data_IF_324936810784
#
_entry.id   IF_324936810784
#
_cell.length_a   1.000
_cell.length_b   1.000
_cell.length_c   1.000
_cell.angle_alpha   90.00
_cell.angle_beta   90.00
_cell.angle_gamma   90.00
#
_symmetry.space_group_name_H-M   'P 1'
#
loop_
_entity.id
_entity.type
_entity.pdbx_description
1 polymer ?
#
# COMPACT_ATOMS: atom_id res chain seq x y z
N UNK A 1 32.37 -26.17 -38.27
CA UNK A 1 32.81 -27.20 -38.97
C UNK A 1 33.89 -26.53 -40.15
N UNK A 2 34.54 -25.57 -40.94
CA UNK A 2 35.20 -24.93 -41.35
C UNK A 2 36.43 -25.31 -40.75
N UNK A 3 36.67 -25.33 -39.52
CA UNK A 3 37.93 -25.34 -38.92
C UNK A 3 38.71 -27.04 -38.96
N UNK A 4 37.37 -27.96 -39.17
CA UNK A 4 37.53 -29.18 -39.07
C UNK A 4 38.07 -29.91 -40.54
N UNK A 5 38.08 -29.30 -41.34
CA UNK A 5 37.60 -29.76 -42.87
C UNK A 5 39.20 -29.27 -43.33
N UNK A 6 39.85 -28.17 -42.92
CA UNK A 6 40.80 -27.64 -42.73
C UNK A 6 41.98 -28.62 -42.90
N UNK A 7 42.01 -28.84 -41.18
CA UNK A 7 43.21 -29.42 -40.87
C UNK A 7 43.08 -31.17 -40.87
N UNK A 8 42.07 -31.95 -41.48
CA UNK A 8 41.87 -33.10 -41.03
C UNK A 8 42.12 -33.74 -42.63
N UNK A 9 41.51 -32.71 -44.13
CA UNK A 9 40.94 -33.02 -45.25
C UNK A 9 41.69 -32.58 -46.64
N UNK A 10 42.69 -32.12 -46.39
CA UNK A 10 43.67 -31.60 -47.42
C UNK A 10 43.26 -30.66 -48.06
N UNK A 11 42.04 -29.38 -47.84
CA UNK A 11 41.71 -28.63 -48.51
C UNK A 11 40.46 -28.69 -49.37
N UNK A 12 40.17 -29.96 -49.38
CA UNK A 12 38.58 -30.53 -50.29
C UNK A 12 37.60 -30.22 -49.50
N UNK A 13 36.95 -29.03 -49.48
CA UNK A 13 35.89 -28.38 -48.45
C UNK A 13 34.87 -29.53 -48.36
N UNK A 14 34.15 -29.54 -47.41
CA UNK A 14 33.26 -31.03 -47.28
C UNK A 14 31.84 -30.70 -47.98
N UNK A 15 31.82 -31.45 -48.82
CA UNK A 15 30.15 -31.04 -49.96
C UNK A 15 29.44 -30.73 -49.02
N UNK A 16 28.32 -29.78 -49.36
CA UNK A 16 27.51 -29.70 -48.26
C UNK A 16 26.35 -31.14 -48.44
N UNK A 17 26.37 -32.00 -47.27
CA UNK A 17 25.56 -32.86 -47.47
C UNK A 17 24.22 -32.78 -46.78
N UNK A 18 23.18 -32.89 -47.50
CA UNK A 18 21.66 -32.41 -46.82
C UNK A 18 21.81 -34.26 -47.01
N UNK A 19 21.47 -34.04 -45.14
CA UNK A 19 21.04 -35.32 -44.71
C UNK A 19 19.78 -35.83 -44.54
N UNK A 20 19.34 -36.47 -44.98
CA UNK A 20 17.74 -36.63 -45.60
C UNK A 20 16.70 -36.96 -44.34
N UNK A 21 15.59 -36.90 -44.18
CA UNK A 21 14.69 -37.31 -42.89
C UNK A 21 15.03 -38.52 -42.59
N UNK A 22 15.00 -39.20 -43.02
CA UNK A 22 15.61 -40.81 -42.54
C UNK A 22 16.61 -41.00 -41.53
N UNK A 23 17.88 -40.48 -42.42
CA UNK A 23 19.30 -40.24 -41.84
C UNK A 23 19.15 -39.95 -40.85
N UNK A 24 18.52 -38.45 -40.94
CA UNK A 24 18.85 -37.61 -39.44
C UNK A 24 17.94 -38.30 -38.04
N UNK A 25 16.66 -38.85 -38.68
CA UNK A 25 15.90 -39.49 -37.41
C UNK A 25 16.56 -40.71 -37.10
N UNK A 26 17.25 -41.71 -37.77
CA UNK A 26 18.39 -42.27 -37.48
C UNK A 26 19.42 -41.96 -36.43
N UNK A 27 20.23 -41.15 -36.89
CA UNK A 27 21.63 -40.31 -35.99
C UNK A 27 20.75 -40.28 -34.65
N UNK A 28 19.27 -39.34 -34.72
CA UNK A 28 18.93 -38.56 -33.35
C UNK A 28 18.68 -39.82 -32.68
N UNK A 29 18.04 -41.12 -33.02
CA UNK A 29 17.92 -42.05 -32.59
C UNK A 29 19.22 -43.06 -31.67
N UNK A 30 20.21 -42.90 -32.66
CA UNK A 30 21.59 -43.60 -32.15
C UNK A 30 21.98 -42.73 -31.04
N UNK A 31 22.37 -41.03 -31.40
CA UNK A 31 22.56 -40.40 -30.10
C UNK A 31 21.78 -40.27 -28.96
N UNK A 32 20.67 -40.58 -29.30
CA UNK A 32 19.71 -40.96 -27.70
C UNK A 32 19.66 -42.51 -26.90
N UNK A 33 20.04 -42.82 -27.96
CA UNK A 33 20.32 -44.74 -26.98
C UNK A 33 22.00 -44.75 -26.53
N UNK A 34 23.13 -43.76 -26.85
CA UNK A 34 24.19 -43.44 -26.49
C UNK A 34 23.82 -42.56 -25.07
N UNK A 35 23.10 -41.45 -24.83
CA UNK A 35 22.90 -40.84 -23.99
C UNK A 35 21.75 -41.38 -22.46
N UNK A 36 21.52 -42.70 -22.91
CA UNK A 36 20.28 -43.39 -22.03
C UNK A 36 19.03 -41.77 -22.38
N UNK A 37 18.91 -41.47 -23.28
CA UNK A 37 17.68 -40.69 -23.37
C UNK A 37 16.45 -41.63 -24.27
N UNK A 38 14.97 -41.35 -23.95
CA UNK A 38 14.00 -41.54 -24.65
C UNK A 38 14.07 -40.50 -25.93
N UNK A 39 13.23 -41.07 -26.97
CA UNK A 39 12.27 -39.96 -27.95
C UNK A 39 11.07 -40.02 -27.10
N UNK A 40 10.61 -38.44 -26.66
CA UNK A 40 9.25 -37.85 -27.04
C UNK A 40 8.34 -38.95 -27.63
N UNK A 41 7.45 -39.55 -26.29
CA UNK A 41 6.03 -40.39 -26.99
C UNK A 41 4.81 -39.69 -26.00
N UNK A 42 3.63 -39.14 -27.16
CA UNK A 42 2.78 -38.48 -26.46
C UNK A 42 2.17 -39.71 -25.75
N UNK A 43 2.35 -40.79 -26.06
CA UNK A 43 1.02 -41.75 -25.04
C UNK A 43 1.45 -42.10 -24.07
N UNK A 44 2.56 -41.84 -24.07
CA UNK A 44 3.44 -42.27 -21.97
C UNK A 44 3.87 -41.31 -21.73
N UNK A 45 4.30 -40.03 -22.34
CA UNK A 45 5.01 -38.81 -21.90
C UNK A 45 3.74 -38.01 -21.52
N UNK A 46 3.07 -37.61 -22.13
CA UNK A 46 1.97 -36.53 -22.04
C UNK A 46 1.23 -36.34 -20.51
N UNK A 47 0.80 -37.21 -20.41
CA UNK A 47 0.00 -37.34 -19.05
C UNK A 47 0.88 -37.21 -17.64
N UNK A 48 1.87 -37.62 -17.27
CA UNK A 48 2.95 -37.42 -15.97
C UNK A 48 3.25 -36.00 -16.06
N UNK A 49 4.01 -35.59 -17.78
CA UNK A 49 3.83 -34.14 -17.61
C UNK A 49 3.17 -32.88 -17.42
N UNK A 50 2.00 -33.42 -17.78
CA UNK A 50 0.92 -32.64 -17.90
C UNK A 50 0.57 -32.46 -16.46
N UNK A 51 0.33 -33.32 -15.71
CA UNK A 51 -0.12 -33.29 -14.16
C UNK A 51 1.08 -32.76 -13.37
N UNK A 52 2.37 -32.79 -13.41
CA UNK A 52 3.52 -32.06 -13.08
C UNK A 52 2.95 -30.58 -13.01
N UNK A 53 3.27 -30.62 -14.62
CA UNK A 53 3.03 -29.29 -14.92
C UNK A 53 1.61 -28.27 -14.38
N UNK A 54 0.50 -28.92 -14.36
CA UNK A 54 -0.62 -28.51 -13.69
C UNK A 54 -0.28 -28.60 -12.13
N UNK A 55 0.57 -29.17 -11.81
CA UNK A 55 0.96 -28.62 -10.27
C UNK A 55 1.61 -27.53 -10.47
N UNK A 56 2.96 -27.46 -10.87
CA UNK A 56 3.40 -26.33 -11.26
C UNK A 56 2.83 -24.59 -11.42
N UNK A 57 1.90 -25.31 -12.54
CA UNK A 57 1.17 -24.10 -12.72
C UNK A 57 -0.11 -23.31 -11.51
N UNK A 58 -0.06 -24.18 -10.26
CA UNK A 58 -0.72 -23.75 -9.70
C UNK A 58 -0.07 -22.63 -8.32
N UNK A 59 1.44 -23.14 -8.48
CA UNK A 59 2.56 -21.99 -8.07
C UNK A 59 3.06 -21.24 -8.79
N UNK A 60 2.75 -20.77 -10.24
CA UNK A 60 2.81 -20.03 -10.30
C UNK A 60 2.70 -20.25 -12.49
N UNK A 61 1.60 -19.26 -13.03
CA UNK A 61 0.91 -19.41 -14.28
C UNK A 61 1.49 -18.80 -15.27
N UNK A 62 2.80 -19.00 -15.34
CA UNK A 62 3.51 -17.43 -16.35
C UNK A 62 4.16 -18.64 -17.37
N UNK A 63 3.72 -18.35 -19.02
CA UNK A 63 4.14 -19.37 -19.77
C UNK A 63 5.73 -19.59 -19.66
N UNK A 64 6.23 -19.08 -19.57
CA UNK A 64 8.36 -18.91 -19.73
C UNK A 64 8.45 -19.82 -18.35
N UNK A 65 7.44 -19.69 -17.40
CA UNK A 65 8.19 -20.58 -16.12
C UNK A 65 7.90 -21.79 -16.67
N UNK A 66 6.36 -22.26 -17.28
CA UNK A 66 6.29 -23.36 -17.37
C UNK A 66 6.62 -24.64 -18.16
N UNK A 67 7.50 -23.30 -19.29
CA UNK A 67 8.58 -23.94 -20.30
C UNK A 67 9.59 -24.40 -19.71
N UNK A 68 10.29 -23.38 -18.80
CA UNK A 68 11.41 -24.11 -18.16
C UNK A 68 11.47 -25.17 -17.20
N UNK A 69 9.88 -25.63 -16.82
CA UNK A 69 9.62 -26.40 -15.37
C UNK A 69 9.66 -27.97 -16.58
N UNK A 70 8.90 -27.53 -18.26
CA UNK A 70 8.35 -28.48 -18.55
C UNK A 70 10.16 -28.87 -19.32
N UNK A 71 11.07 -27.92 -19.69
CA UNK A 71 12.19 -28.54 -19.93
C UNK A 71 13.09 -29.22 -18.98
N UNK A 72 13.15 -29.11 -17.54
CA UNK A 72 13.66 -29.78 -16.55
C UNK A 72 12.99 -30.48 -16.38
N UNK A 73 11.82 -31.03 -16.33
CA UNK A 73 11.45 -32.32 -16.10
C UNK A 73 11.56 -33.66 -16.93
N UNK A 74 12.09 -32.69 -18.08
CA UNK A 74 12.26 -33.64 -19.87
C UNK A 74 13.48 -33.90 -19.54
N UNK A 75 14.53 -32.91 -18.95
CA UNK A 75 15.48 -33.96 -18.79
C UNK A 75 16.17 -34.65 -17.13
N UNK A 76 15.58 -34.69 -16.72
CA UNK A 76 15.52 -34.96 -15.47
C UNK A 76 15.23 -36.06 -15.95
N UNK A 77 13.95 -37.12 -16.68
CA UNK A 77 13.51 -37.98 -17.04
C UNK A 77 14.42 -38.49 -18.17
N UNK A 78 14.94 -38.00 -18.67
CA UNK A 78 15.60 -38.25 -20.07
C UNK A 78 14.66 -38.65 -20.93
N UNK A 79 13.98 -37.50 -21.15
CA UNK A 79 13.10 -37.22 -22.27
C UNK A 79 13.66 -36.56 -22.88
N UNK A 80 13.77 -36.57 -24.61
CA UNK A 80 14.30 -35.31 -25.18
C UNK A 80 13.00 -35.10 -25.64
N UNK A 81 13.46 -33.53 -25.92
CA UNK A 81 12.65 -32.02 -25.40
C UNK A 81 11.51 -32.38 -26.78
N UNK A 82 10.78 -32.70 -27.13
CA UNK A 82 9.67 -32.60 -28.27
C UNK A 82 9.74 -30.60 -28.91
N UNK A 83 9.10 -31.41 -30.40
CA UNK A 83 8.87 -29.93 -31.19
C UNK A 83 8.00 -28.76 -30.28
N UNK A 84 8.67 -27.72 -30.34
CA UNK A 84 7.98 -26.50 -29.95
C UNK A 84 6.29 -26.26 -30.00
N UNK A 85 6.08 -26.64 -30.80
CA UNK A 85 4.85 -27.09 -31.38
C UNK A 85 3.59 -27.63 -30.09
N UNK A 86 4.75 -29.07 -29.86
CA UNK A 86 4.35 -29.65 -28.61
C UNK A 86 4.08 -29.17 -27.13
N UNK A 87 4.96 -29.04 -27.15
CA UNK A 87 5.12 -28.12 -25.78
C UNK A 87 4.05 -26.65 -25.36
N UNK A 88 4.25 -26.04 -26.85
CA UNK A 88 2.71 -24.58 -26.52
C UNK A 88 1.68 -25.14 -26.55
N UNK A 89 1.44 -26.22 -27.57
CA UNK A 89 0.12 -27.17 -27.06
C UNK A 89 -0.32 -27.34 -25.67
N UNK A 90 0.85 -28.02 -25.10
CA UNK A 90 0.45 -28.63 -23.82
C UNK A 90 0.59 -27.53 -23.11
N UNK A 91 1.52 -26.79 -22.47
CA UNK A 91 1.61 -25.44 -21.91
C UNK A 91 -0.04 -24.76 -21.86
N UNK A 92 -0.07 -24.50 -23.22
CA UNK A 92 -1.54 -23.66 -23.49
C UNK A 92 -3.26 -24.69 -22.66
N UNK A 93 -2.78 -26.11 -23.39
CA UNK A 93 -3.69 -27.07 -21.84
C UNK A 93 -3.88 -26.80 -20.71
N UNK A 94 -2.53 -26.80 -19.97
CA UNK A 94 -2.18 -26.71 -18.65
C UNK A 94 -3.03 -25.61 -18.40
N UNK A 95 -2.96 -24.01 -18.79
CA UNK A 95 -3.12 -22.79 -18.27
C UNK A 95 -4.91 -22.80 -18.59
N UNK A 96 -5.28 -23.52 -19.04
CA UNK A 96 -6.65 -23.36 -19.81
C UNK A 96 -7.14 -23.86 -18.48
N UNK A 97 -6.67 -25.30 -17.90
CA UNK A 97 -6.75 -26.11 -16.93
C UNK A 97 -6.91 -25.30 -15.35
N UNK A 98 -5.79 -24.75 -15.24
CA UNK A 98 -5.77 -24.32 -13.96
C UNK A 98 -6.74 -22.90 -14.16
N UNK A 99 -6.75 -22.35 -15.34
CA UNK A 99 -7.90 -21.31 -15.12
C UNK A 99 -9.33 -21.62 -15.14
N UNK A 100 -9.60 -22.64 -15.54
CA UNK A 100 -10.96 -23.70 -15.29
C UNK A 100 -11.19 -23.86 -14.16
N UNK A 101 -9.73 -24.21 -13.73
CA UNK A 101 -10.26 -24.65 -11.74
C UNK A 101 -10.44 -23.16 -10.82
N UNK A 102 -9.53 -22.21 -11.51
CA UNK A 102 -9.93 -21.01 -11.33
C UNK A 102 -11.31 -19.81 -10.83
N UNK A 103 -11.84 -20.47 -11.93
CA UNK A 103 -13.08 -20.02 -12.60
C UNK A 103 -14.02 -20.72 -11.79
N UNK A 104 -14.00 -22.24 -11.06
CA UNK A 104 -14.74 -22.59 -10.41
C UNK A 104 -14.76 -22.04 -9.16
N UNK A 105 -13.49 -21.80 -8.68
CA UNK A 105 -13.56 -21.76 -7.18
C UNK A 105 -13.83 -19.54 -6.66
N UNK A 106 -14.30 -19.19 -8.28
CA UNK A 106 -14.48 -17.75 -8.01
C UNK A 106 -16.28 -17.81 -7.85
N UNK A 107 -16.54 -19.22 -8.67
CA UNK A 107 -17.79 -18.82 -8.73
C UNK A 107 -18.56 -19.20 -6.86
N UNK A 108 -17.71 -19.99 -6.34
CA UNK A 108 -17.95 -20.27 -5.03
C UNK A 108 -17.74 -19.44 -4.18
N UNK A 109 -16.49 -18.96 -4.06
CA UNK A 109 -16.05 -17.67 -2.90
C UNK A 109 -16.24 -16.14 -3.06
N UNK A 110 -17.01 -15.88 -4.68
CA UNK A 110 -17.42 -14.56 -4.77
C UNK A 110 -18.68 -14.27 -4.78
N UNK A 111 -19.29 -13.68 -3.98
CA UNK A 111 -20.48 -13.22 -3.73
C UNK A 111 -21.32 -12.79 -4.99
N UNK A 112 -22.46 -12.61 -5.08
CA UNK A 112 -23.47 -12.02 -6.47
C UNK A 112 -22.77 -9.83 -6.14
N UNK A 113 -22.88 -9.99 -4.46
CA UNK A 113 -22.46 -8.46 -4.29
C UNK A 113 -21.51 -8.05 -4.58
N UNK A 114 -20.50 -8.96 -4.37
CA UNK A 114 -18.96 -8.42 -4.53
C UNK A 114 -18.51 -9.07 -6.45
N UNK A 115 -19.39 -9.54 -6.85
CA UNK A 115 -19.75 -9.38 -8.19
C UNK A 115 -20.16 -8.08 -8.70
N UNK A 116 -20.98 -7.90 -8.32
CA UNK A 116 -21.59 -6.10 -8.86
C UNK A 116 -20.60 -5.26 -8.77
N UNK A 117 -20.02 -4.76 -7.50
CA UNK A 117 -19.11 -3.86 -6.89
C UNK A 117 -17.41 -4.42 -7.86
N UNK A 118 -17.42 -5.72 -7.91
CA UNK A 118 -16.34 -5.67 -9.31
C UNK A 118 -16.46 -5.32 -11.06
N UNK A 119 -17.99 -5.46 -11.35
CA UNK A 119 -18.69 -5.17 -12.30
C UNK A 119 -18.57 -3.76 -12.03
N UNK A 120 -19.35 -2.79 -11.30
CA UNK A 120 -18.97 -1.26 -11.34
C UNK A 120 -17.91 -0.87 -11.74
N UNK A 121 -16.98 -1.53 -11.03
CA UNK A 121 -15.16 -0.75 -11.30
C UNK A 121 -14.67 -1.26 -12.54
N UNK A 122 -15.07 -2.24 -13.44
CA UNK A 122 -14.38 -2.61 -14.98
C UNK A 122 -15.31 -2.24 -15.30
N UNK A 123 -16.68 -1.29 -15.51
CA UNK A 123 -17.12 -0.58 -16.96
C UNK A 123 -17.05 0.49 -16.16
N UNK A 124 -16.47 1.19 -15.46
CA UNK A 124 -16.15 2.55 -14.93
C UNK A 124 -17.88 3.44 -14.82
N UNK A 125 -18.58 2.15 -14.36
CA UNK A 125 -20.05 3.05 -13.63
C UNK A 125 -19.94 3.67 -12.44
N UNK A 126 -20.14 4.47 -12.30
CA UNK A 126 -21.09 4.98 -11.01
C UNK A 126 -19.91 4.56 -9.34
N UNK A 127 -18.96 5.25 -9.61
CA UNK A 127 -18.38 5.19 -8.45
C UNK A 127 -17.06 4.93 -8.56
N UNK A 128 -16.00 4.11 -7.95
CA UNK A 128 -14.56 4.14 -7.95
C UNK A 128 -14.29 3.25 -9.36
N UNK A 129 -13.87 4.37 -10.43
CA UNK A 129 -12.86 3.93 -11.40
C UNK A 129 -11.92 3.02 -11.03
N UNK A 130 -11.61 2.38 -12.52
CA UNK A 130 -10.26 1.51 -12.43
C UNK A 130 -9.42 2.34 -12.84
N UNK A 131 -9.26 3.75 -12.88
CA UNK A 131 -7.93 4.86 -13.42
C UNK A 131 -7.99 5.22 -11.79
N UNK A 132 -9.24 5.89 -11.14
CA UNK A 132 -8.96 6.40 -9.20
C UNK A 132 -8.15 5.24 -8.66
N UNK A 133 -7.99 3.68 -9.13
CA UNK A 133 -7.94 2.37 -7.97
C UNK A 133 -6.25 3.00 -8.35
N UNK A 134 -5.97 2.61 -9.72
CA UNK A 134 -4.14 2.16 -10.30
C UNK A 134 -3.77 4.23 -9.88
N UNK A 135 -4.03 5.26 -10.30
CA UNK A 135 -3.29 6.32 -9.74
C UNK A 135 -2.65 6.69 -8.15
N UNK A 136 -3.59 6.20 -7.29
CA UNK A 136 -2.47 5.96 -6.00
C UNK A 136 -2.46 7.42 -5.53
N UNK A 137 -1.98 7.73 -3.74
CA UNK A 137 -1.31 8.47 -3.28
C UNK A 137 0.09 8.90 -3.99
N UNK A 138 0.22 9.60 -4.65
CA UNK A 138 1.96 9.78 -4.97
C UNK A 138 2.97 10.60 -4.40
N UNK A 139 2.47 11.14 -2.88
CA UNK A 139 2.77 11.90 -1.56
C UNK A 139 1.76 11.94 -0.62
N UNK A 140 2.72 12.21 0.48
CA UNK A 140 2.22 12.43 1.96
C UNK A 140 1.16 13.82 2.00
N UNK A 141 1.02 14.21 0.79
CA UNK A 141 0.50 15.89 1.43
C UNK A 141 -0.80 15.75 1.26
N UNK A 142 -1.65 16.72 2.35
CA UNK A 142 -3.13 16.35 2.62
C UNK A 142 -4.01 16.00 1.65
N UNK A 143 -3.97 16.54 0.58
CA UNK A 143 -4.71 16.70 -0.50
C UNK A 143 -5.06 15.28 -1.23
N UNK A 144 -3.75 14.56 -1.25
CA UNK A 144 -3.21 13.53 -2.08
C UNK A 144 -3.52 11.80 -0.64
N UNK A 145 -3.54 12.28 0.29
CA UNK A 145 -4.06 11.62 1.17
C UNK A 145 -5.50 11.37 1.51
N UNK A 146 -6.47 12.87 1.07
CA UNK A 146 -7.77 12.98 1.32
C UNK A 146 -8.02 12.08 -0.03
N UNK A 147 -7.75 12.21 -0.89
CA UNK A 147 -8.37 11.29 -2.51
C UNK A 147 -7.88 9.68 -1.69
N UNK A 148 -6.82 9.49 -1.39
CA UNK A 148 -6.61 8.34 -1.08
C UNK A 148 -8.04 7.60 0.15
N UNK A 149 -8.01 8.32 0.97
CA UNK A 149 -9.04 8.53 2.10
C UNK A 149 -10.46 8.10 1.15
N UNK A 150 -10.47 8.85 0.44
CA UNK A 150 -11.86 8.44 -0.42
C UNK A 150 -12.35 7.04 -0.96
N UNK A 151 -11.02 6.80 -1.86
CA UNK A 151 -10.45 5.60 -2.56
C UNK A 151 -10.61 5.05 -1.60
N UNK A 152 -10.33 4.74 -0.48
CA UNK A 152 -10.58 3.84 0.80
C UNK A 152 -11.53 3.31 1.39
N UNK A 153 -12.63 4.27 1.79
CA UNK A 153 -13.69 4.41 1.70
C UNK A 153 -14.93 3.60 0.94
N UNK A 154 -14.70 3.56 -0.43
CA UNK A 154 -15.46 2.87 -1.54
C UNK A 154 -14.87 1.49 -1.24
N UNK A 155 -13.48 1.21 -0.63
CA UNK A 155 -13.34 -0.39 -0.93
C UNK A 155 -13.31 -1.11 0.52
N UNK A 156 -13.96 -0.15 1.74
CA UNK A 156 -13.71 -0.43 3.24
C UNK A 156 -14.91 -1.89 3.16
N UNK A 157 -16.20 -1.33 2.90
CA UNK A 157 -17.34 -2.43 3.15
C UNK A 157 -17.13 -3.98 2.60
N UNK A 158 -16.47 -3.77 1.47
CA UNK A 158 -16.04 -4.99 0.72
C UNK A 158 -14.35 -5.82 0.94
N UNK A 159 -13.65 -5.19 2.07
CA UNK A 159 -12.20 -6.05 2.24
C UNK A 159 -12.49 -7.13 2.69
N UNK A 160 -13.80 -7.78 3.55
CA UNK A 160 -13.67 -9.06 4.57
C UNK A 160 -14.19 -9.81 3.03
N UNK A 161 -15.10 -9.09 2.31
CA UNK A 161 -15.32 -10.09 1.30
C UNK A 161 -14.03 -10.37 -0.18
N UNK A 162 -13.39 -9.59 -0.11
CA UNK A 162 -12.73 -9.79 -0.91
C UNK A 162 -11.35 -10.30 -0.24
N UNK A 163 -11.06 -10.68 1.26
CA UNK A 163 -9.93 -11.06 1.62
C UNK A 163 -10.53 -12.87 1.91
N UNK A 164 -11.82 -13.18 1.81
CA UNK A 164 -12.53 -14.04 2.28
C UNK A 164 -12.52 -14.89 1.10
N UNK A 165 -12.89 -14.10 -0.44
CA UNK A 165 -12.67 -14.60 -1.83
C UNK A 165 -11.41 -15.02 -2.32
N UNK A 166 -10.26 -14.30 -1.85
CA UNK A 166 -8.90 -14.48 -2.04
C UNK A 166 -8.14 -15.84 -1.39
N UNK A 167 -8.36 -15.84 -0.03
CA UNK A 167 -8.39 -17.49 0.40
C UNK A 167 -8.82 -18.30 0.31
N UNK A 168 -9.93 -18.30 -0.06
CA UNK A 168 -10.86 -18.88 -1.23
C UNK A 168 -10.50 -20.05 -2.25
N UNK A 169 -9.89 -18.36 -2.92
CA UNK A 169 -8.55 -19.24 -4.38
C UNK A 169 -7.46 -19.81 -3.89
N UNK A 170 -6.94 -19.73 -2.95
CA UNK A 170 -5.50 -20.57 -2.37
C UNK A 170 -4.76 -20.41 -3.90
N UNK A 171 -4.51 -18.91 -3.88
CA UNK A 171 -3.30 -18.68 -5.00
C UNK A 171 -2.06 -18.83 -4.18
N UNK A 172 -1.16 -19.64 -4.74
CA UNK A 172 0.68 -19.09 -4.60
C UNK A 172 0.61 -17.63 -4.12
N UNK A 173 1.48 -17.09 -3.67
CA UNK A 173 1.95 -15.51 -3.57
C UNK A 173 2.23 -14.89 -4.78
N UNK A 174 3.20 -16.21 -5.99
CA UNK A 174 3.45 -15.52 -7.05
C UNK A 174 2.11 -15.33 -8.22
N UNK A 175 1.48 -16.28 -7.95
CA UNK A 175 0.07 -16.36 -8.89
C UNK A 175 -0.80 -14.85 -8.13
N UNK A 176 -0.79 -14.77 -6.80
CA UNK A 176 -1.91 -13.56 -6.68
C UNK A 176 -0.83 -12.30 -6.83
N UNK A 177 -0.09 -11.99 -6.85
CA UNK A 177 1.23 -11.13 -7.17
C UNK A 177 0.80 -10.75 -8.80
N UNK A 178 1.28 -11.94 -9.54
CA UNK A 178 1.37 -11.93 -11.31
C UNK A 178 -0.06 -11.53 -11.80
N UNK A 179 -0.91 -11.98 -10.85
CA UNK A 179 -2.47 -11.59 -11.67
C UNK A 179 -2.90 -10.21 -10.94
N UNK A 180 -2.42 -9.58 -9.58
CA UNK A 180 -2.47 -8.04 -9.37
C UNK A 180 -1.78 -7.05 -10.66
N UNK A 181 -0.76 -8.06 -11.34
CA UNK A 181 0.22 -6.56 -12.22
C UNK A 181 -0.33 -7.00 -13.52
N UNK A 182 -1.65 -8.24 -13.21
CA UNK A 182 -2.43 -7.83 -15.19
C UNK A 182 -3.03 -6.53 -15.14
N UNK A 183 -3.71 -5.94 -14.18
CA UNK A 183 -4.92 -4.76 -14.04
C UNK A 183 -3.55 -3.34 -14.36
N UNK A 184 -2.54 -3.60 -13.80
CA UNK A 184 -1.67 -2.20 -14.01
C UNK A 184 -1.00 -1.95 -16.02
N UNK A 185 -1.08 -3.58 -16.04
CA UNK A 185 0.18 -4.06 -17.85
C UNK A 185 -1.20 -3.73 -18.48
N UNK A 186 -2.12 -4.52 -18.17
CA UNK A 186 -3.51 -4.00 -19.44
C UNK A 186 -4.37 -2.50 -19.10
N UNK A 187 -4.34 -2.06 -17.88
CA UNK A 187 -5.22 -0.64 -17.97
C UNK A 187 -6.57 -0.76 -18.04
N UNK A 188 -6.93 -0.15 -19.50
CA UNK A 188 -7.99 0.46 -20.08
C UNK A 188 -8.10 -0.93 -21.11
N UNK A 189 -7.44 -1.58 -21.56
CA UNK A 189 -7.60 -3.03 -22.05
C UNK A 189 -8.10 -4.18 -21.47
N UNK A 190 -8.02 -4.36 -19.91
CA UNK A 190 -8.44 -4.98 -18.94
C UNK A 190 -9.85 -5.36 -19.46
N UNK A 191 -10.41 -4.54 -20.31
CA UNK A 191 -12.16 -4.85 -20.55
C UNK A 191 -12.30 -5.70 -21.50
N UNK A 192 -10.98 -5.91 -22.69
CA UNK A 192 -11.48 -7.10 -23.61
C UNK A 192 -11.43 -8.48 -23.05
N UNK A 193 -10.82 -8.71 -21.88
CA UNK A 193 -10.79 -9.88 -21.53
C UNK A 193 -12.20 -10.43 -20.80
N UNK A 194 -12.58 -12.26 -20.82
CA UNK A 194 -13.48 -12.61 -20.15
C UNK A 194 -13.83 -11.81 -19.05
N UNK A 195 -15.55 -12.18 -18.30
CA UNK A 195 -15.70 -11.51 -17.20
C UNK A 195 -14.53 -12.38 -15.83
N UNK A 196 -14.63 -13.62 -15.51
CA UNK A 196 -14.18 -14.43 -14.62
C UNK A 196 -12.45 -13.91 -14.73
N UNK A 197 -11.97 -13.85 -16.01
CA UNK A 197 -10.39 -13.69 -15.82
C UNK A 197 -10.12 -11.70 -15.48
N UNK A 198 -11.20 -11.04 -15.72
CA UNK A 198 -11.23 -9.83 -15.73
C UNK A 198 -11.41 -9.55 -13.20
N UNK A 199 -12.26 -10.37 -13.06
CA UNK A 199 -12.61 -10.85 -11.77
C UNK A 199 -11.43 -11.06 -10.68
N UNK A 200 -10.75 -12.16 -11.53
CA UNK A 200 -9.45 -12.43 -11.10
C UNK A 200 -8.24 -11.85 -10.40
N UNK A 201 -7.74 -10.98 -11.89
CA UNK A 201 -7.11 -10.02 -11.58
C UNK A 201 -7.52 -9.19 -10.83
N UNK A 202 -8.44 -8.47 -10.88
CA UNK A 202 -9.09 -7.49 -9.93
C UNK A 202 -8.92 -7.96 -8.51
N UNK A 203 -9.58 -8.41 -8.73
CA UNK A 203 -9.18 -9.62 -6.61
C UNK A 203 -7.96 -9.19 -6.25
N UNK A 204 -7.43 -9.91 -7.11
CA UNK A 204 -5.67 -9.82 -6.87
C UNK A 204 -4.89 -8.65 -6.55
N UNK A 205 -5.44 -7.90 -7.44
CA UNK A 205 -4.79 -6.27 -6.91
C UNK A 205 -5.73 -5.48 -5.95
N UNK A 206 -7.23 -5.52 -6.10
CA UNK A 206 -7.58 -5.28 -5.09
C UNK A 206 -6.81 -5.28 -3.33
N UNK A 207 -6.65 -6.52 -3.02
CA UNK A 207 -6.11 -7.17 -2.04
C UNK A 207 -4.68 -6.24 -2.04
N UNK A 208 -4.33 -5.92 -2.95
CA UNK A 208 -2.14 -5.89 -2.92
C UNK A 208 -2.70 -3.74 -2.56
N UNK A 209 -3.97 -3.22 -3.30
CA UNK A 209 -4.41 -1.54 -3.25
C UNK A 209 -4.93 -1.47 -1.58
N UNK A 210 -5.38 -2.03 -1.50
CA UNK A 210 -5.85 -1.77 0.17
C UNK A 210 -4.67 -2.17 1.12
N UNK A 211 -3.90 -2.70 1.20
CA UNK A 211 -2.75 -2.72 2.00
C UNK A 211 -2.01 -1.62 1.68
N UNK A 212 -1.53 -1.34 0.62
CA UNK A 212 -0.84 0.43 0.30
C UNK A 212 -1.82 1.22 0.26
N UNK A 213 -3.08 1.50 0.29
CA UNK A 213 -3.51 2.50 1.12
C UNK A 213 -3.16 2.79 2.01
N UNK A 214 -3.66 1.81 3.31
CA UNK A 214 -3.57 1.81 4.73
C UNK A 214 -2.07 2.11 5.21
N UNK A 215 -0.71 1.43 4.40
CA UNK A 215 0.50 2.32 4.08
C UNK A 215 0.70 3.31 4.34
N UNK A 216 0.22 3.47 3.06
CA UNK A 216 0.28 5.18 2.84
C UNK A 216 -0.67 5.93 3.74
N UNK A 217 -1.74 5.86 4.31
CA UNK A 217 -2.43 6.70 5.19
C UNK A 217 -1.92 6.32 6.81
N UNK A 218 -1.61 5.48 6.93
CA UNK A 218 -0.67 5.80 8.22
C UNK A 218 1.02 6.55 8.53
N UNK A 219 1.73 6.11 6.96
CA UNK A 219 3.20 6.88 6.85
C UNK A 219 2.55 8.50 6.71
N UNK A 220 1.58 9.30 5.97
CA UNK A 220 1.03 10.35 5.88
C UNK A 220 0.30 10.71 7.55
N UNK A 221 -0.05 9.68 8.13
CA UNK A 221 -0.73 9.99 9.80
C UNK A 221 0.43 10.31 10.82
N UNK A 222 1.85 9.35 10.94
CA UNK A 222 2.78 9.50 11.14
C UNK A 222 3.72 11.32 11.08
N UNK A 223 3.87 11.06 9.68
CA UNK A 223 4.24 12.07 8.90
C UNK A 223 3.98 13.65 9.83
N UNK A 224 2.15 13.94 9.11
CA UNK A 224 1.27 15.31 10.05
C UNK A 224 1.31 14.91 11.28
N UNK A 225 1.01 14.46 12.03
CA UNK A 225 1.20 14.26 13.88
C UNK A 225 3.22 14.85 13.69
N UNK A 226 4.06 13.94 13.36
CA UNK A 226 5.35 14.38 13.79
C UNK A 226 5.24 16.49 13.44
N UNK A 227 4.89 16.39 12.35
CA UNK A 227 5.03 17.85 11.87
C UNK A 227 4.21 19.26 12.74
N UNK A 228 2.95 18.08 13.34
CA UNK A 228 2.06 19.48 14.14
C UNK A 228 3.24 19.73 15.43
N UNK A 229 3.55 18.35 16.21
CA UNK A 229 4.39 18.38 17.39
C UNK A 229 5.08 19.41 17.21
N UNK A 230 6.09 19.08 16.49
CA UNK A 230 7.30 19.83 16.28
C UNK A 230 7.00 21.80 16.49
N UNK A 231 5.89 21.62 15.73
CA UNK A 231 5.05 23.21 15.11
C UNK A 231 4.47 23.62 16.25
N UNK A 232 3.69 22.83 17.48
CA UNK A 232 3.19 23.06 18.55
C UNK A 232 4.06 23.55 19.36
N UNK A 233 5.55 23.03 20.05
CA UNK A 233 6.81 22.69 20.64
C UNK A 233 7.12 24.17 19.92
N UNK A 234 7.17 24.29 18.66
CA UNK A 234 8.12 25.78 18.59
C UNK A 234 7.40 26.72 18.98
N UNK A 235 5.75 26.81 18.93
CA UNK A 235 4.82 28.11 18.91
C UNK A 235 4.92 28.26 20.35
N UNK A 236 4.91 27.11 21.53
CA UNK A 236 4.81 27.02 22.73
C UNK A 236 6.23 27.73 23.49
N UNK A 237 7.29 27.43 23.07
CA UNK A 237 8.62 27.89 23.15
C UNK A 237 8.73 29.50 23.01
N UNK A 238 8.30 30.04 22.00
CA UNK A 238 8.04 31.10 21.66
C UNK A 238 7.23 32.17 22.53
N UNK A 239 5.98 31.56 22.32
CA UNK A 239 5.10 31.73 23.10
C UNK A 239 5.44 32.31 25.00
N UNK A 240 6.21 31.35 24.91
CA UNK A 240 6.28 31.24 26.75
C UNK A 240 7.56 32.58 26.64
N UNK A 241 8.55 33.05 25.71
CA UNK A 241 9.60 33.85 25.53
C UNK A 241 9.27 35.17 25.44
N UNK A 242 7.60 35.28 24.56
CA UNK A 242 7.07 36.43 24.51
C UNK A 242 6.00 37.28 25.49
N UNK A 243 5.58 36.04 26.37
CA UNK A 243 4.71 36.11 27.75
C UNK A 243 5.95 36.65 28.57
N UNK A 244 7.09 35.82 28.59
CA UNK A 244 7.95 36.41 29.80
C UNK A 244 8.50 37.63 29.71
N UNK A 245 8.52 38.41 28.61
CA UNK A 245 9.23 39.22 27.88
C UNK A 245 7.92 40.14 28.12
N UNK A 246 7.04 40.13 27.32
CA UNK A 246 5.86 41.32 27.99
C UNK A 246 5.29 41.24 29.56
N UNK A 247 5.65 40.18 30.98
CA UNK A 247 5.68 40.49 31.80
C UNK A 247 6.59 40.91 32.51
N UNK A 248 8.15 40.87 32.14
CA UNK A 248 8.93 42.40 32.29
C UNK A 248 9.17 43.04 32.30
N UNK A 249 8.08 43.38 30.71
CA UNK A 249 7.83 45.31 29.89
C UNK A 249 7.31 45.92 31.24
N UNK A 250 6.01 45.04 31.61
CA UNK A 250 5.22 45.46 32.40
C UNK A 250 5.48 45.60 34.29
N UNK A 251 6.44 45.40 34.02
CA UNK A 251 7.35 45.03 35.87
C UNK A 251 6.95 47.00 36.49
N UNK A 252 7.15 48.22 35.59
CA UNK A 252 7.17 49.59 36.46
C UNK A 252 5.51 49.46 36.22
N UNK A 253 4.62 48.72 35.64
CA UNK A 253 2.88 49.24 35.80
C UNK A 253 2.49 48.05 36.87
N UNK A 254 3.11 47.30 37.24
CA UNK A 254 3.31 46.50 38.39
C UNK A 254 3.45 47.67 39.67
N UNK A 255 4.03 48.67 39.79
CA UNK A 255 4.29 49.13 40.69
C UNK A 255 3.15 50.23 40.85
N UNK A 256 2.85 50.84 39.90
CA UNK A 256 1.10 51.65 39.65
C UNK A 256 0.69 50.97 40.08
N UNK A 257 0.15 49.72 39.67
CA UNK A 257 -0.95 48.84 40.18
C UNK A 257 -1.09 48.48 42.07
N UNK A 258 0.47 48.46 42.28
CA UNK A 258 0.57 48.33 43.94
C UNK A 258 0.10 49.49 44.80
N UNK A 259 0.62 50.43 44.59
CA UNK A 259 0.53 52.09 44.61
C UNK A 259 -0.99 52.01 44.86
N UNK A 260 -2.18 51.80 44.29
CA UNK A 260 -3.68 52.05 44.43
C UNK A 260 -4.30 51.12 45.84
N UNK A 261 -2.74 50.45 46.25
CA UNK A 261 -2.82 49.79 47.84
C UNK A 261 -2.43 51.00 48.78
N UNK A 262 -1.67 51.59 48.86
CA UNK A 262 -1.12 52.52 49.42
C UNK A 262 -1.04 54.10 49.46
N UNK A 263 -1.98 54.23 48.57
CA UNK A 263 -2.42 55.97 47.65
C UNK A 263 -3.46 56.38 49.01
N UNK A 264 -2.89 57.15 49.86
CA UNK A 264 -3.83 57.96 50.88
C UNK A 264 -4.64 58.65 50.78
N UNK A 265 -5.26 59.04 49.06
CA UNK A 265 -6.08 59.63 48.25
C UNK A 265 -7.29 58.98 48.05
N UNK A 266 -6.97 57.80 48.25
CA UNK A 266 -8.06 56.27 48.01
C UNK A 266 -8.89 56.28 49.66
N UNK A 267 -10.11 56.42 49.70
CA UNK A 267 -11.59 56.38 50.51
C UNK A 267 -11.47 55.17 50.92
N UNK A 268 -10.73 54.48 52.09
CA UNK A 268 -11.22 53.50 52.66
C UNK A 268 -12.41 52.52 52.55
N UNK A 269 -13.38 53.99 52.73
CA UNK A 269 -14.81 53.11 52.56
C UNK A 269 -15.39 52.96 51.14
N UNK A 270 -14.48 53.27 50.17
CA UNK A 270 -14.95 52.93 48.44
C UNK A 270 -15.36 51.69 48.36
N UNK A 271 -16.06 51.23 47.64
CA UNK A 271 -16.30 50.02 47.24
C UNK A 271 -14.81 49.51 46.12
N UNK A 272 -14.40 48.24 46.13
CA UNK A 272 -13.47 47.62 45.71
C UNK A 272 -14.03 47.55 44.49
N UNK A 273 -14.99 47.16 43.50
CA UNK A 273 -15.02 47.69 42.35
C UNK A 273 -14.70 48.60 41.69
N UNK A 274 -14.73 49.82 42.15
CA UNK A 274 -14.45 51.06 42.13
C UNK A 274 -12.61 51.10 41.62
N UNK A 275 -12.02 50.85 42.56
CA UNK A 275 -10.44 50.25 42.66
C UNK A 275 -10.41 49.26 41.62
N UNK A 276 -11.04 48.28 41.30
CA UNK A 276 -10.61 47.10 40.39
C UNK A 276 -11.08 47.83 39.26
N UNK A 277 -11.75 48.72 38.79
CA UNK A 277 -11.69 49.47 37.25
C UNK A 277 -10.97 50.83 36.94
N UNK A 278 -10.11 50.95 38.35
CA UNK A 278 -9.05 51.99 38.28
C UNK A 278 -7.57 51.20 37.84
N UNK A 279 -7.21 49.74 38.13
CA UNK A 279 -6.67 48.82 38.01
C UNK A 279 -6.61 48.18 36.56
N UNK A 280 -7.98 47.83 36.06
CA UNK A 280 -8.24 47.49 34.56
C UNK A 280 -7.85 48.67 33.77
N UNK A 281 -8.00 49.88 34.39
CA UNK A 281 -7.62 51.08 33.27
C UNK A 281 -5.84 51.15 32.91
N UNK A 282 -5.61 50.67 33.58
CA UNK A 282 -3.66 50.70 33.98
C UNK A 282 -3.58 49.10 33.45
N UNK A 283 -4.19 48.33 33.29
CA UNK A 283 -3.46 47.16 32.71
C UNK A 283 -5.09 45.68 32.57
N UNK A 284 -5.22 45.01 31.15
CA UNK A 284 -5.68 44.43 31.00
C UNK A 284 -6.24 42.74 32.37
N UNK A 285 -7.14 42.39 32.30
CA UNK A 285 -6.92 40.96 33.73
C UNK A 285 -6.11 40.02 33.24
N UNK A 286 -5.81 39.71 31.49
CA UNK A 286 -5.06 38.84 31.09
C UNK A 286 -3.24 38.97 31.39
N UNK A 287 -3.12 40.77 31.19
CA UNK A 287 -1.61 40.93 32.16
C UNK A 287 -1.16 40.98 32.53
N UNK A 288 -2.49 40.85 34.12
CA UNK A 288 -2.57 41.17 35.46
C UNK A 288 -2.02 39.76 35.68
N UNK A 289 -2.98 38.72 35.26
CA UNK A 289 -2.51 37.71 35.76
C UNK A 289 -1.11 36.79 35.17
N UNK A 290 -0.97 37.41 34.03
CA UNK A 290 0.50 37.02 32.98
C UNK A 290 1.96 38.11 34.50
N UNK A 291 1.52 39.25 34.63
CA UNK A 291 2.52 39.63 35.45
C UNK A 291 2.39 38.74 37.26
N UNK A 292 1.37 38.33 37.90
CA UNK A 292 1.35 37.74 38.92
C UNK A 292 2.18 36.16 38.67
N UNK A 293 1.93 35.56 37.81
CA UNK A 293 2.43 34.07 37.61
C UNK A 293 4.16 34.57 37.38
N UNK A 294 4.22 35.47 36.93
CA UNK A 294 6.30 36.21 36.64
C UNK A 294 6.74 36.65 37.86
N UNK A 295 6.05 37.32 38.69
CA UNK A 295 6.40 37.75 40.03
C UNK A 295 6.48 36.72 40.92
N UNK A 296 6.13 35.52 41.20
CA UNK A 296 5.73 33.94 41.45
C UNK A 296 6.55 33.19 41.02
N UNK A 297 7.98 34.23 40.46
CA UNK A 297 8.54 32.86 39.18
C UNK A 297 7.83 31.67 38.68
N UNK A 298 6.57 31.36 38.64
CA UNK A 298 5.96 30.70 37.91
C UNK A 298 5.73 30.70 36.47
N UNK A 299 6.09 29.72 35.34
CA UNK A 299 5.94 30.13 34.20
C UNK A 299 4.36 29.21 33.59
N UNK A 300 3.89 29.84 33.04
CA UNK A 300 2.96 29.10 32.42
C UNK A 300 3.57 27.97 31.74
N UNK A 301 3.06 27.06 31.63
CA UNK A 301 3.46 25.63 30.46
C UNK A 301 3.38 25.55 29.53
N UNK A 302 4.86 25.14 28.93
CA UNK A 302 5.04 24.86 27.37
C UNK A 302 3.74 23.92 27.26
N UNK A 303 3.25 23.23 27.73
CA UNK A 303 1.94 22.42 27.77
C UNK A 303 0.55 22.98 27.75
N UNK A 304 0.34 24.28 28.28
CA UNK A 304 -0.76 25.05 27.79
C UNK A 304 -0.90 25.48 26.95
N UNK A 305 0.28 26.16 26.13
CA UNK A 305 0.34 27.30 24.50
C UNK A 305 0.51 25.87 23.77
N UNK A 306 1.32 24.79 24.05
CA UNK A 306 0.73 23.06 22.94
C UNK A 306 -0.60 23.33 22.79
N UNK A 307 -1.34 23.15 23.93
CA UNK A 307 -2.39 22.79 23.90
C UNK A 307 -3.39 24.13 23.11
N UNK A 308 -2.85 25.14 23.55
CA UNK A 308 -3.96 26.38 22.18
C UNK A 308 -3.00 26.35 21.04
N UNK A 309 -1.96 25.60 20.55
CA UNK A 309 -1.99 25.73 19.49
C UNK A 309 -2.51 24.73 18.71
N UNK A 310 -2.94 23.34 19.16
CA UNK A 310 -3.81 22.38 18.74
C UNK A 310 -5.16 22.85 18.49
N UNK A 311 -5.67 23.51 19.25
CA UNK A 311 -7.21 24.26 19.51
C UNK A 311 -7.11 24.67 18.40
N UNK A 312 -6.06 25.85 18.07
CA UNK A 312 -6.04 26.86 16.69
C UNK A 312 -5.80 25.90 15.66
N UNK A 313 -5.33 24.83 15.61
CA UNK A 313 -5.06 24.18 14.24
C UNK A 313 -5.97 23.20 14.00
N UNK A 314 -7.09 23.07 14.29
CA UNK A 314 -8.45 22.34 14.53
C UNK A 314 -8.68 22.11 12.79
N UNK A 315 -8.71 22.70 11.84
CA UNK A 315 -8.66 22.21 10.41
C UNK A 315 -7.81 21.00 9.87
N UNK A 316 -6.98 20.91 10.74
CA UNK A 316 -6.12 19.98 9.57
C UNK A 316 -6.37 18.36 10.56
N UNK A 317 -6.89 18.88 11.89
CA UNK A 317 -6.95 17.41 12.99
C UNK A 317 -8.46 16.74 12.65
N UNK A 318 -9.17 17.92 12.50
CA UNK A 318 -10.86 17.57 11.53
C UNK A 318 -10.68 17.15 10.75
N UNK A 319 -10.03 17.67 9.33
CA UNK A 319 -10.44 17.47 8.28
C UNK A 319 -9.32 16.70 7.72
N UNK A 320 -8.24 15.84 8.18
CA UNK A 320 -7.25 14.70 7.59
C UNK A 320 -7.36 14.00 8.71
N UNK A 321 -6.31 14.11 9.83
CA UNK A 321 -6.04 13.31 11.13
C UNK A 321 -6.83 12.51 11.72
N UNK A 322 -8.36 13.08 12.08
CA UNK A 322 -9.64 12.01 13.09
C UNK A 322 -10.37 10.81 11.83
N UNK A 323 -10.09 11.58 10.54
CA UNK A 323 -10.61 10.63 9.39
C UNK A 323 -9.65 9.63 9.30
N UNK A 324 -8.54 9.45 9.11
CA UNK A 324 -7.58 8.86 8.81
C UNK A 324 -7.29 7.53 10.25
N UNK A 325 -6.90 8.77 10.95
CA UNK A 325 -6.67 7.92 12.36
C UNK A 325 -8.20 6.54 12.50
N UNK A 326 -9.47 7.02 12.64
CA UNK A 326 -10.31 5.88 12.54
C UNK A 326 -10.74 4.63 11.62
N UNK A 327 -9.80 5.31 10.45
CA UNK A 327 -9.52 4.55 9.26
C UNK A 327 -9.38 3.30 9.54
N UNK A 328 -7.70 3.39 10.55
CA UNK A 328 -6.45 2.94 10.92
C UNK A 328 -7.22 2.30 11.88
N UNK A 329 -8.16 2.99 12.96
CA UNK A 329 -8.19 1.77 13.99
C UNK A 329 -9.11 0.43 14.22
N UNK A 330 -10.12 0.90 12.80
CA UNK A 330 -11.03 -0.59 12.51
C UNK A 330 -9.80 -1.23 11.74
N UNK A 331 -9.22 -1.55 11.63
CA UNK A 331 -7.76 -2.54 11.62
C UNK A 331 -7.30 -3.38 12.35
N UNK A 332 -6.95 -2.19 13.12
CA UNK A 332 -6.11 -2.80 14.29
C UNK A 332 -6.73 -4.08 15.28
N UNK A 333 -8.22 -3.94 15.08
CA UNK A 333 -8.46 -4.76 16.24
C UNK A 333 -8.00 -6.67 15.60
N UNK A 334 -6.66 -7.09 14.67
CA UNK A 334 -5.80 -7.98 14.94
C UNK A 334 -4.21 -7.80 15.76
N UNK A 335 -3.82 -6.93 16.28
CA UNK A 335 -2.83 -6.96 17.21
C UNK A 335 -2.52 -5.43 17.35
N UNK A 336 -2.08 -5.37 18.51
CA UNK A 336 -2.24 -4.10 19.55
C UNK A 336 -1.36 -2.69 19.06
N UNK A 337 -1.54 -1.54 18.05
CA UNK A 337 -0.72 -0.94 18.42
C UNK A 337 -0.93 0.14 19.60
N UNK A 338 -0.62 0.02 20.84
CA UNK A 338 -0.68 0.32 22.00
C UNK A 338 -0.17 2.21 22.19
N UNK A 339 0.11 2.53 21.14
CA UNK A 339 0.81 4.02 21.07
C UNK A 339 -0.35 4.66 20.06
N UNK A 340 -1.48 4.45 19.47
CA UNK A 340 -2.46 4.98 19.49
C UNK A 340 -3.58 5.89 20.60
N UNK A 341 -3.57 5.06 21.57
CA UNK A 341 -4.81 5.89 22.44
C UNK A 341 -4.04 7.08 23.49
N UNK A 342 -2.94 7.30 23.41
CA UNK A 342 -2.47 8.26 24.51
C UNK A 342 -2.39 9.45 23.49
N UNK A 343 -2.92 9.66 21.73
CA UNK A 343 -3.05 10.76 21.67
C UNK A 343 -4.37 11.41 21.35
N UNK A 344 -5.32 10.15 21.36
CA UNK A 344 -6.99 10.57 21.64
C UNK A 344 -7.95 10.14 22.72
N UNK A 345 -7.14 9.40 23.70
CA UNK A 345 -7.77 9.69 24.97
C UNK A 345 -7.44 10.96 25.60
N UNK A 346 -7.08 12.21 25.25
CA UNK A 346 -6.89 13.21 26.13
C UNK A 346 -8.48 13.97 25.93
N UNK A 347 -9.20 13.98 25.66
CA UNK A 347 -10.80 14.50 25.44
C UNK A 347 -11.85 13.92 26.85
#
# INVERSE_FOLDING_TARGET
MQFISTQVQGGKGIRPFSINKMQRDRIYQRILRLLNYQKWDESLHFAPLYEHLVMVGKAWLEPRYLFDAAAEYLATHRIAIPKYTVLQKLISRVIQQVKKALNNKLRIHVSSELHGFLNTIIDDKDGLSLSQLRAGAKSVMVTELKKELTVYHQLQPYTRQIDNAVKGLALSSKNQQHFGEMVDYYGSKLKRFKRPQQHLWLLCFLTQRIRQSLERLADGFIHHIRKQQEAAHAFAQQAVFDSWRSAADNVTKAAELLHLFVDDSIDDNQPFATVRQQALSVMNNQDIETLCLYLKKQKRTVEEYQWQYYDDQNGLIEQLLRPVFLCLECQALRNPLMILIKIINLR
#
